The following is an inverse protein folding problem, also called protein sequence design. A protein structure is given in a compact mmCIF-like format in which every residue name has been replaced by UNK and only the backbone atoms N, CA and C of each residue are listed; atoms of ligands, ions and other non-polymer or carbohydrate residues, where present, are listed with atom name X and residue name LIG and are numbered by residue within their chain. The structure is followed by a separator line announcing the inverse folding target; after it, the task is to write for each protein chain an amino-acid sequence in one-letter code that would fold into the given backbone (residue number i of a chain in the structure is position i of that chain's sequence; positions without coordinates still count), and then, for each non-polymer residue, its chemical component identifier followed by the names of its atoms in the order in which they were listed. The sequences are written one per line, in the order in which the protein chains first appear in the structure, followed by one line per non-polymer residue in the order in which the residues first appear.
data_IF_483509690726
#
_entry.id   IF_483509690726
#
_cell.length_a   1.000
_cell.length_b   1.000
_cell.length_c   1.000
_cell.angle_alpha   90.00
_cell.angle_beta   90.00
_cell.angle_gamma   90.00
#
_symmetry.space_group_name_H-M   'P 1'
#
loop_
_entity.id
_entity.type
_entity.pdbx_description
1 polymer ?
#
# COMPACT_ATOMS: atom_id res chain seq x y z
N UNK A 1 -53.08 -44.12 42.08
CA UNK A 1 -52.61 -43.55 40.88
C UNK A 1 -51.89 -42.45 40.25
N UNK A 2 -50.49 -43.55 39.96
CA UNK A 2 -50.14 -43.90 38.86
C UNK A 2 -50.13 -42.47 37.52
N UNK A 3 -48.98 -42.57 37.00
CA UNK A 3 -48.32 -41.79 35.83
C UNK A 3 -48.15 -40.16 35.95
N UNK A 4 -47.37 -39.48 35.32
CA UNK A 4 -46.07 -40.31 34.28
C UNK A 4 -44.84 -39.23 34.35
N UNK A 5 -43.33 -39.38 34.02
CA UNK A 5 -42.52 -38.72 33.88
C UNK A 5 -42.57 -38.44 32.29
N UNK A 6 -42.38 -37.57 31.66
CA UNK A 6 -41.70 -37.14 30.30
C UNK A 6 -40.91 -36.21 30.40
N UNK A 7 -39.24 -36.71 30.41
CA UNK A 7 -38.51 -36.05 30.30
C UNK A 7 -38.13 -36.23 28.54
N UNK A 8 -38.20 -34.92 28.13
CA UNK A 8 -37.01 -34.17 26.91
C UNK A 8 -35.66 -34.11 27.18
N UNK A 9 -35.09 -34.95 26.71
CA UNK A 9 -33.87 -34.90 26.37
C UNK A 9 -33.23 -34.34 25.25
N UNK A 10 -33.10 -33.04 25.23
CA UNK A 10 -32.82 -32.16 23.72
C UNK A 10 -31.01 -32.98 23.60
N UNK A 11 -31.05 -33.47 23.14
CA UNK A 11 -29.58 -33.93 23.00
C UNK A 11 -29.20 -32.93 21.22
N UNK A 12 -28.40 -31.70 21.60
CA UNK A 12 -27.77 -31.30 21.17
C UNK A 12 -26.57 -31.92 20.01
N UNK A 13 -26.70 -32.09 19.03
CA UNK A 13 -25.63 -32.97 18.00
C UNK A 13 -24.78 -31.34 18.00
N UNK A 14 -23.51 -31.48 18.31
CA UNK A 14 -22.74 -30.08 17.68
C UNK A 14 -22.15 -31.09 16.75
N UNK A 15 -22.33 -30.75 15.30
CA UNK A 15 -21.72 -31.53 14.30
C UNK A 15 -20.80 -30.93 14.02
N UNK A 16 -19.23 -31.22 14.20
CA UNK A 16 -18.03 -30.96 14.17
C UNK A 16 -18.14 -30.46 12.10
N UNK A 17 -18.13 -29.58 12.13
CA UNK A 17 -17.94 -29.15 10.66
C UNK A 17 -16.41 -28.84 10.44
N UNK A 18 -15.69 -29.88 9.95
CA UNK A 18 -14.24 -29.37 9.58
C UNK A 18 -14.25 -28.99 8.83
N UNK A 19 -13.63 -27.41 8.64
CA UNK A 19 -13.71 -26.74 7.76
C UNK A 19 -12.75 -26.91 6.92
N UNK A 20 -12.50 -27.76 6.00
CA UNK A 20 -11.50 -27.84 5.36
C UNK A 20 -11.01 -26.77 5.07
N UNK A 21 -9.44 -26.19 4.92
CA UNK A 21 -9.27 -24.96 4.47
C UNK A 21 -8.36 -25.57 3.01
N UNK A 22 -9.16 -24.64 2.00
CA UNK A 22 -7.75 -24.91 0.66
C UNK A 22 -7.23 -23.90 1.13
N UNK A 23 -5.82 -24.66 0.08
CA UNK A 23 -4.71 -24.09 0.44
C UNK A 23 -5.10 -22.05 -0.89
N UNK A 24 -4.31 -21.69 -0.46
CA UNK A 24 -4.60 -20.15 -1.05
C UNK A 24 -3.78 -20.08 -1.81
N UNK A 25 -4.06 -19.78 -3.70
CA UNK A 25 -3.20 -19.20 -4.53
C UNK A 25 -2.31 -18.66 -4.37
N UNK A 26 -1.05 -18.28 -4.84
CA UNK A 26 -0.11 -17.40 -4.64
C UNK A 26 -0.48 -15.50 -5.04
N UNK A 27 -1.27 -16.08 -6.15
CA UNK A 27 -1.77 -13.97 -6.80
C UNK A 27 -2.80 -14.28 -5.32
N UNK A 28 -3.80 -14.60 -4.49
CA UNK A 28 -4.38 -14.46 -3.52
C UNK A 28 -3.87 -13.70 -2.27
N UNK A 29 -2.55 -14.57 -2.39
CA UNK A 29 -1.68 -14.55 -0.58
C UNK A 29 -0.79 -12.77 -1.19
N UNK A 30 -0.33 -12.77 -2.81
CA UNK A 30 0.29 -11.73 -2.95
C UNK A 30 -0.27 -10.53 -3.18
N UNK A 31 -2.29 -10.23 -3.29
CA UNK A 31 -2.45 -9.40 -2.91
C UNK A 31 -3.12 -8.83 -1.56
N UNK A 32 -3.13 -9.98 -1.04
CA UNK A 32 -3.45 -9.85 0.56
C UNK A 32 -1.77 -9.15 0.92
N UNK A 33 -1.01 -9.64 1.18
CA UNK A 33 0.32 -9.13 1.39
C UNK A 33 0.96 -7.49 1.43
N UNK A 34 0.56 -7.14 -0.13
CA UNK A 34 0.18 -6.04 -0.72
C UNK A 34 -0.71 -4.63 0.05
N UNK A 35 -1.75 -5.17 -0.14
CA UNK A 35 -3.10 -4.49 0.82
C UNK A 35 -2.75 -4.47 2.52
N UNK A 36 -2.11 -5.42 3.02
CA UNK A 36 -1.63 -5.37 4.32
C UNK A 36 -0.65 -4.06 4.40
N UNK A 37 0.49 -4.07 3.18
CA UNK A 37 1.88 -2.93 3.18
C UNK A 37 0.87 -1.60 3.10
N UNK A 38 0.18 -1.50 2.48
CA UNK A 38 -1.03 -0.14 1.89
C UNK A 38 -1.69 0.23 3.53
N UNK A 39 -2.34 -0.88 3.81
CA UNK A 39 -2.51 -0.30 5.24
C UNK A 39 -2.20 -0.15 6.22
N UNK A 40 -0.72 -0.93 6.56
CA UNK A 40 0.32 -0.61 7.37
C UNK A 40 0.66 1.29 6.94
N UNK A 41 1.30 1.61 5.59
CA UNK A 41 1.54 2.82 5.58
C UNK A 41 0.73 3.56 6.10
N UNK A 42 -0.75 3.53 5.64
CA UNK A 42 -2.05 4.32 6.19
C UNK A 42 -1.78 4.58 7.50
N UNK A 43 -1.59 3.63 8.18
CA UNK A 43 -1.78 3.83 9.49
C UNK A 43 -0.29 4.09 10.31
N UNK A 44 0.60 4.13 9.25
CA UNK A 44 1.89 4.70 10.37
C UNK A 44 2.06 6.75 9.80
N UNK A 45 1.49 6.38 8.65
CA UNK A 45 1.36 8.26 8.34
C UNK A 45 0.44 8.55 9.34
N UNK A 46 -0.98 7.92 9.77
CA UNK A 46 -1.71 8.87 10.51
C UNK A 46 -1.20 8.83 11.85
N UNK A 47 -0.22 7.91 12.32
CA UNK A 47 0.14 7.85 14.07
C UNK A 47 1.16 9.66 14.03
N UNK A 48 1.03 10.02 12.94
CA UNK A 48 1.94 11.51 12.98
C UNK A 48 0.51 12.30 13.46
N UNK A 49 0.85 13.36 14.54
CA UNK A 49 -0.26 13.97 14.98
C UNK A 49 -1.23 15.21 14.22
N UNK A 50 -2.05 15.56 13.93
CA UNK A 50 -2.74 16.17 13.02
C UNK A 50 -2.31 15.81 11.76
N UNK A 51 -2.43 14.61 11.13
CA UNK A 51 -2.61 13.75 10.13
C UNK A 51 -3.83 13.30 9.18
N UNK A 52 -3.94 13.50 8.02
CA UNK A 52 -5.32 13.61 7.61
C UNK A 52 -4.89 12.53 6.03
N UNK A 53 -5.76 11.78 5.57
CA UNK A 53 -4.87 11.07 4.47
C UNK A 53 -5.99 11.16 3.26
N UNK A 54 -6.49 12.32 2.99
CA UNK A 54 -7.55 12.26 1.87
C UNK A 54 -7.82 11.44 0.88
N UNK A 55 -7.22 10.59 0.46
CA UNK A 55 -6.80 9.85 -0.77
C UNK A 55 -5.11 8.99 -0.92
N UNK A 56 -5.89 8.11 -1.36
CA UNK A 56 -5.00 6.67 -1.49
C UNK A 56 -4.96 6.65 -2.80
N UNK A 57 -4.31 6.19 -3.95
CA UNK A 57 -4.61 5.52 -5.28
C UNK A 57 -3.72 4.86 -6.32
N UNK A 58 -3.77 3.87 -6.60
CA UNK A 58 -3.13 3.59 -7.56
C UNK A 58 -3.34 3.78 -9.13
N UNK A 59 -1.55 4.13 -9.54
CA UNK A 59 -1.85 4.45 -11.32
C UNK A 59 -1.14 3.70 -11.83
N UNK A 60 -0.90 3.84 -13.36
CA UNK A 60 0.10 3.23 -14.38
C UNK A 60 0.97 3.95 -14.56
N UNK A 61 2.49 3.79 -14.79
CA UNK A 61 3.43 4.65 -14.49
C UNK A 61 4.15 4.36 -16.15
N UNK A 62 3.64 3.69 -16.86
CA UNK A 62 4.07 3.87 -18.07
C UNK A 62 4.03 4.79 -19.05
N UNK A 63 2.79 5.99 -19.15
CA UNK A 63 2.62 6.57 -19.84
C UNK A 63 3.93 8.45 -19.05
N UNK A 64 4.71 7.90 -17.93
CA UNK A 64 5.23 9.01 -17.33
C UNK A 64 6.71 9.11 -17.51
N UNK A 65 6.91 7.01 -17.81
CA UNK A 65 8.23 7.03 -17.95
C UNK A 65 9.23 6.41 -19.18
N UNK A 66 10.11 7.35 -19.67
CA UNK A 66 10.66 6.45 -20.63
C UNK A 66 11.14 5.11 -20.93
N UNK A 67 11.45 5.12 -19.20
CA UNK A 67 12.34 3.66 -18.94
C UNK A 67 11.75 3.03 -17.26
N UNK A 68 10.98 2.10 -17.13
CA UNK A 68 10.48 2.13 -15.70
C UNK A 68 10.55 0.32 -16.22
N UNK A 69 10.88 -0.78 -14.41
CA UNK A 69 10.52 -1.82 -14.59
C UNK A 69 9.15 -2.53 -15.01
N UNK A 70 9.66 -2.90 -16.16
CA UNK A 70 7.83 -2.92 -16.80
C UNK A 70 7.11 -4.28 -16.56
N UNK A 71 7.85 -5.22 -15.78
CA UNK A 71 6.90 -6.18 -14.38
C UNK A 71 6.45 -5.57 -13.74
N UNK A 72 6.71 -4.52 -13.21
CA UNK A 72 6.29 -3.93 -12.08
C UNK A 72 5.51 -1.99 -12.48
N UNK A 73 4.56 -1.87 -13.17
CA UNK A 73 4.11 -0.83 -13.95
C UNK A 73 3.34 0.17 -13.32
N UNK A 74 2.76 -0.12 -12.20
CA UNK A 74 2.32 0.57 -10.59
C UNK A 74 2.94 1.51 -9.98
N UNK A 75 1.94 2.43 -9.97
CA UNK A 75 2.79 3.59 -9.24
C UNK A 75 1.81 3.25 -7.71
N UNK A 76 1.95 3.86 -6.68
CA UNK A 76 0.90 4.28 -5.37
C UNK A 76 1.15 6.12 -5.25
N UNK A 77 -0.31 6.70 -5.11
CA UNK A 77 0.16 8.24 -4.17
C UNK A 77 -0.59 8.04 -2.85
N UNK A 78 -0.29 8.77 -2.18
CA UNK A 78 -0.40 9.38 -1.11
C UNK A 78 -0.56 10.62 -0.96
N UNK A 79 -1.60 11.09 -1.05
CA UNK A 79 -2.05 12.52 -0.72
C UNK A 79 -2.38 12.93 0.81
N UNK A 80 -1.51 13.80 1.16
CA UNK A 80 -1.32 13.82 2.94
C UNK A 80 -1.74 15.40 3.42
N UNK A 81 -2.77 15.51 4.28
CA UNK A 81 -3.25 16.71 4.34
C UNK A 81 -3.21 16.93 6.06
N UNK A 82 -3.23 18.03 7.02
CA UNK A 82 -3.44 18.32 7.93
C UNK A 82 -2.06 19.21 8.41
N UNK A 83 -2.21 19.99 9.37
CA UNK A 83 -1.17 20.54 10.40
C UNK A 83 0.38 19.16 10.21
N UNK A 84 0.41 18.41 10.54
CA UNK A 84 1.65 17.56 10.39
C UNK A 84 1.96 17.10 9.33
N UNK A 85 0.88 17.61 7.98
CA UNK A 85 1.61 16.62 6.53
C UNK A 85 3.23 17.17 6.43
N UNK A 86 3.30 18.69 6.78
CA UNK A 86 4.97 18.78 6.60
C UNK A 86 6.15 18.21 7.79
N UNK A 87 5.59 17.93 8.33
CA UNK A 87 6.55 16.66 8.86
C UNK A 87 6.50 15.67 8.24
N UNK A 88 5.51 14.89 7.60
CA UNK A 88 6.16 13.70 7.07
C UNK A 88 6.41 13.66 5.94
N UNK A 89 6.24 14.90 4.68
CA UNK A 89 6.78 14.91 3.59
C UNK A 89 8.45 15.37 3.80
N UNK A 90 8.66 16.38 4.89
CA UNK A 90 9.98 17.00 4.97
C UNK A 90 10.75 15.32 5.28
N UNK A 91 10.18 14.41 6.14
CA UNK A 91 11.06 13.25 6.11
C UNK A 91 11.28 12.04 5.48
N UNK A 92 12.39 12.32 4.42
CA UNK A 92 12.86 11.11 3.57
C UNK A 92 12.93 9.82 4.02
N UNK A 93 13.63 9.56 5.24
CA UNK A 93 13.90 8.78 6.18
C UNK A 93 12.54 7.90 6.16
N UNK A 94 11.69 8.38 7.03
CA UNK A 94 10.16 8.05 6.77
C UNK A 94 9.32 7.50 5.84
N UNK A 95 9.36 8.40 4.57
CA UNK A 95 8.99 7.64 3.20
C UNK A 95 9.64 6.80 2.96
N UNK A 96 11.11 6.63 2.71
CA UNK A 96 11.72 5.66 2.19
C UNK A 96 10.71 4.32 2.71
N UNK A 97 11.26 4.33 3.99
CA UNK A 97 10.71 3.26 4.68
C UNK A 97 9.45 2.52 4.34
N UNK A 98 8.85 3.41 3.86
CA UNK A 98 7.15 3.30 3.94
C UNK A 98 6.72 2.72 2.14
N UNK A 99 7.74 3.69 1.42
CA UNK A 99 7.94 2.94 -0.06
C UNK A 99 8.53 1.76 0.07
N UNK A 100 9.42 1.35 0.43
CA UNK A 100 10.22 0.03 0.63
C UNK A 100 9.32 -1.33 1.41
N UNK A 101 8.46 -0.97 2.24
CA UNK A 101 7.83 -1.73 3.06
C UNK A 101 6.34 -1.77 1.35
N UNK A 102 6.06 -1.09 0.60
CA UNK A 102 5.06 -1.33 0.02
C UNK A 102 5.74 -2.04 -1.67
N UNK A 103 6.70 -1.83 -2.04
CA UNK A 103 7.73 -2.06 -2.82
C UNK A 103 8.05 -3.57 -2.73
N UNK A 104 8.57 -3.94 -1.82
CA UNK A 104 8.83 -5.47 -1.40
C UNK A 104 7.71 -6.19 -1.21
N UNK A 105 6.14 -5.40 -0.89
CA UNK A 105 5.44 -6.79 -1.10
C UNK A 105 4.39 -6.45 -1.41
N UNK A 106 4.47 -5.49 -2.79
CA UNK A 106 3.57 -5.46 -3.90
C UNK A 106 3.95 -5.47 -5.37
N UNK A 107 3.98 -7.00 -5.77
CA UNK A 107 5.10 -7.33 -6.67
C UNK A 107 4.78 -6.57 -8.46
N UNK A 108 3.90 -5.73 -8.48
CA UNK A 108 3.24 -4.91 -9.24
C UNK A 108 3.87 -3.59 -9.17
N UNK A 109 4.29 -3.10 -7.77
CA UNK A 109 4.36 -1.64 -7.67
C UNK A 109 6.12 -1.66 -7.82
N UNK A 110 6.61 0.01 -8.30
CA UNK A 110 7.74 0.04 -8.30
C UNK A 110 8.39 1.35 -7.93
N UNK A 111 7.23 2.49 -7.81
CA UNK A 111 7.27 3.57 -7.20
C UNK A 111 6.27 3.90 -5.99
N UNK A 112 6.36 4.84 -4.97
CA UNK A 112 5.65 5.36 -4.47
C UNK A 112 5.56 7.18 -4.27
N UNK A 113 4.46 8.03 -4.49
CA UNK A 113 4.47 9.28 -4.30
C UNK A 113 3.69 9.73 -3.24
N UNK A 114 4.52 10.46 -2.38
CA UNK A 114 3.52 10.96 -1.20
C UNK A 114 3.64 12.77 -2.08
N UNK A 115 2.46 13.33 -1.51
CA UNK A 115 2.48 14.58 -1.69
C UNK A 115 1.28 15.68 -0.66
N UNK A 116 1.10 16.83 -1.12
CA UNK A 116 0.06 17.05 -0.35
C UNK A 116 -0.98 17.35 -1.22
N UNK A 117 -1.89 17.00 0.05
CA UNK A 117 -3.48 17.17 -0.97
C UNK A 117 -3.74 18.85 -1.54
N UNK A 118 -4.64 18.68 -2.84
CA UNK A 118 -4.53 19.59 -3.41
C UNK A 118 -3.10 20.38 -3.69
N UNK A 119 -2.30 19.93 -4.03
CA UNK A 119 -0.97 20.37 -4.18
C UNK A 119 -0.53 19.75 -5.56
N UNK A 120 0.83 20.61 -6.34
CA UNK A 120 1.85 19.47 -6.68
C UNK A 120 3.04 19.02 -6.41
N UNK A 121 3.31 19.74 -4.97
CA UNK A 121 4.72 19.48 -4.50
C UNK A 121 4.21 18.01 -4.15
N UNK A 122 5.04 16.69 -4.83
CA UNK A 122 5.50 15.77 -4.57
C UNK A 122 6.99 15.25 -4.57
N UNK A 123 7.15 14.17 -3.25
CA UNK A 123 8.24 13.84 -3.30
C UNK A 123 8.12 11.63 -3.92
N UNK A 124 8.98 11.53 -4.74
CA UNK A 124 8.93 10.25 -5.15
C UNK A 124 9.76 9.35 -4.69
N UNK A 125 9.56 8.03 -4.34
CA UNK A 125 10.19 7.02 -4.23
C UNK A 125 10.20 6.11 -5.07
N UNK A 126 11.37 5.42 -5.70
CA UNK A 126 10.94 4.02 -6.67
C UNK A 126 12.36 3.24 -6.35
N UNK A 127 12.12 2.36 -6.99
CA UNK A 127 12.84 0.79 -6.80
C UNK A 127 13.86 0.95 -8.35
N UNK A 128 15.27 0.68 -7.69
CA UNK A 128 16.22 1.37 -8.43
C UNK A 128 16.90 0.35 -8.88
N UNK A 129 17.49 0.22 -10.44
CA UNK A 129 17.87 -1.66 -10.93
C UNK A 129 18.82 -2.43 -9.85
N UNK A 130 19.48 -1.77 -8.72
CA UNK A 130 20.21 -2.36 -7.95
C UNK A 130 19.48 -3.19 -6.81
N UNK A 131 18.22 -3.24 -7.00
CA UNK A 131 16.87 -3.61 -6.03
C UNK A 131 16.76 -2.88 -5.18
N UNK A 132 17.11 -1.61 -5.06
CA UNK A 132 17.19 -0.63 -3.49
C UNK A 132 16.55 0.41 -3.86
N UNK A 133 15.38 1.17 -2.86
CA UNK A 133 14.68 2.04 -3.01
C UNK A 133 14.91 3.30 -2.49
N UNK A 134 15.04 4.51 -3.73
CA UNK A 134 15.46 5.44 -3.41
C UNK A 134 14.59 6.78 -3.91
N UNK A 135 14.67 8.16 -3.18
CA UNK A 135 14.14 8.97 -3.35
C UNK A 135 14.63 9.32 -5.48
N UNK A 136 13.63 9.97 -5.62
CA UNK A 136 14.08 10.50 -7.37
C UNK A 136 14.90 11.66 -7.42
N UNK A 137 15.56 11.90 -8.40
CA UNK A 137 15.52 13.00 -8.69
C UNK A 137 14.91 13.76 -9.11
N UNK A 138 15.63 15.66 -8.81
CA UNK A 138 14.18 16.38 -9.70
C UNK A 138 14.59 16.94 -10.70
N UNK A 139 14.12 16.69 -11.98
CA UNK A 139 14.67 16.92 -13.73
C UNK A 139 13.86 18.61 -13.49
N UNK A 140 14.50 19.24 -13.86
CA UNK A 140 14.09 20.93 -13.36
C UNK A 140 13.98 20.81 -15.27
N UNK A 141 14.48 20.38 -16.57
CA UNK A 141 14.14 20.54 -17.91
C UNK A 141 13.25 19.63 -18.34
N UNK A 142 12.49 19.05 -17.75
CA UNK A 142 11.41 17.82 -18.51
C UNK A 142 11.15 17.94 -19.99
N UNK A 143 11.10 17.26 -20.87
CA UNK A 143 11.14 17.21 -21.99
C UNK A 143 10.21 15.58 -22.40
N UNK A 144 8.79 15.76 -21.95
CA UNK A 144 8.03 14.90 -22.78
C UNK A 144 8.31 13.46 -21.24
N UNK A 145 8.29 12.46 -21.54
CA UNK A 145 8.70 11.50 -20.11
C UNK A 145 9.90 11.87 -20.03
N UNK A 146 9.83 11.52 -18.34
CA UNK A 146 10.99 11.44 -17.61
C UNK A 146 11.72 9.98 -17.65
N UNK A 147 13.07 9.95 -17.48
CA UNK A 147 14.11 8.69 -17.26
C UNK A 147 13.77 8.03 -15.66
N UNK A 148 13.53 6.94 -15.94
CA UNK A 148 13.77 6.18 -14.26
C UNK A 148 14.62 6.66 -13.71
N UNK A 149 13.93 7.56 -12.15
CA UNK A 149 14.96 7.87 -11.24
C UNK A 149 14.74 9.39 -10.81
N UNK A 150 14.17 9.97 -12.20
CA UNK A 150 13.69 11.30 -12.06
C UNK A 150 12.58 11.92 -11.86
N UNK A 151 12.17 12.36 -11.31
CA UNK A 151 10.43 13.43 -10.92
C UNK A 151 10.48 14.88 -11.40
N UNK A 152 9.34 15.34 -11.59
CA UNK A 152 9.08 16.62 -11.85
C UNK A 152 9.64 17.49 -11.08
N UNK A 153 9.95 18.86 -10.86
CA UNK A 153 10.46 19.52 -10.07
C UNK A 153 9.41 20.21 -8.73
#
# INVERSE_FOLDING_TARGET
MKQLIYGLSLTALLGITSIVSLPETASAQANRKCAAAISRAKAKIKSVRNVRIPEVRSFDISDQYISFPSRRPRGYLFAIDGKGASTIIASSNFLIAISQNIINNCQSVSLVWFGYYSSDVIDVYGLMPNGKVKAFERDFSPKGKLRWGYQNP
#
